data_IF_145317021818
#
_entry.id   IF_145317021818
#
_cell.length_a   1.000
_cell.length_b   1.000
_cell.length_c   1.000
_cell.angle_alpha   90.00
_cell.angle_beta   90.00
_cell.angle_gamma   90.00
#
_symmetry.space_group_name_H-M   'P 1'
#
loop_
_entity.id
_entity.type
_entity.pdbx_description
1 polymer ?
#
# COMPACT_ATOMS: atom_id res chain seq x y z
N UNK A 1 6.93 -7.52 8.77
CA UNK A 1 7.16 -6.96 6.87
C UNK A 1 7.92 -5.91 6.15
N UNK A 2 8.53 -5.53 5.28
CA UNK A 2 9.38 -4.39 5.12
C UNK A 2 8.28 -3.70 4.44
N UNK A 3 8.84 -2.65 4.54
CA UNK A 3 7.71 -1.59 3.73
C UNK A 3 8.31 -1.48 2.44
N UNK A 4 9.11 -1.98 2.25
CA UNK A 4 9.33 -2.00 0.76
C UNK A 4 8.86 -3.44 -0.07
N UNK A 5 8.26 -4.23 0.83
CA UNK A 5 8.02 -5.47 0.00
C UNK A 5 6.03 -4.72 -0.01
N UNK A 6 5.41 -4.41 1.31
CA UNK A 6 4.18 -3.90 1.44
C UNK A 6 3.96 -2.84 0.45
N UNK A 7 4.80 -1.95 -0.32
CA UNK A 7 4.93 -1.22 -1.26
C UNK A 7 5.04 -1.94 -2.96
N UNK A 8 5.79 -2.98 -2.69
CA UNK A 8 5.68 -3.49 -4.08
C UNK A 8 4.55 -3.89 -4.38
N UNK A 9 3.90 -5.22 -3.59
CA UNK A 9 2.58 -5.69 -3.49
C UNK A 9 1.67 -4.74 -3.96
N UNK A 10 1.44 -3.56 -3.35
CA UNK A 10 0.27 -2.81 -3.95
C UNK A 10 0.54 -1.84 -5.58
N UNK A 11 1.94 -1.99 -5.82
CA UNK A 11 2.01 -1.50 -7.12
C UNK A 11 1.68 -2.26 -8.06
N UNK A 12 2.11 -3.83 -7.82
CA UNK A 12 1.99 -5.33 -8.67
C UNK A 12 0.76 -5.43 -8.63
N UNK A 13 -0.25 -5.30 -7.31
CA UNK A 13 -1.96 -5.44 -7.83
C UNK A 13 -2.60 -4.49 -8.28
N UNK A 14 -2.02 -3.02 -8.37
CA UNK A 14 -2.52 -2.00 -9.58
C UNK A 14 -2.42 -2.22 -10.59
N UNK A 15 -1.05 -2.60 -10.95
CA UNK A 15 -0.92 -2.91 -12.04
C UNK A 15 -2.02 -4.16 -12.74
N UNK A 16 -1.90 -5.64 -12.35
CA UNK A 16 -2.47 -6.48 -12.14
C UNK A 16 -4.06 -6.12 -12.59
N UNK A 17 -4.81 -4.82 -11.62
CA UNK A 17 -6.43 -4.51 -11.61
C UNK A 17 -6.47 -3.81 -13.00
N UNK A 18 -5.24 -3.24 -13.59
CA UNK A 18 -4.81 -2.32 -14.28
C UNK A 18 -5.41 -0.89 -13.89
N UNK A 19 -5.26 -0.69 -12.64
CA UNK A 19 -5.74 0.78 -12.10
C UNK A 19 -4.40 1.73 -12.00
N UNK A 20 -4.47 2.98 -12.12
CA UNK A 20 -3.55 4.27 -11.56
C UNK A 20 -3.30 3.98 -10.06
N UNK A 21 -1.72 4.09 -9.31
CA UNK A 21 -1.45 4.14 -8.16
C UNK A 21 -0.76 5.92 -8.02
N UNK A 22 -1.26 6.56 -6.78
CA UNK A 22 -0.72 7.70 -6.37
C UNK A 22 -0.20 7.07 -5.38
N UNK A 23 1.01 7.93 -5.01
CA UNK A 23 1.66 7.88 -3.85
C UNK A 23 1.79 9.27 -3.11
N UNK A 24 1.70 9.55 -1.82
CA UNK A 24 1.81 11.10 -1.62
C UNK A 24 2.09 10.95 -0.16
N UNK A 25 3.66 11.22 -0.22
CA UNK A 25 4.42 11.18 1.55
C UNK A 25 4.15 12.53 2.09
N UNK A 26 3.54 12.36 3.22
CA UNK A 26 3.63 13.30 4.24
C UNK A 26 3.34 12.80 5.63
N UNK A 27 4.21 13.39 5.96
CA UNK A 27 4.92 13.43 7.61
C UNK A 27 5.52 12.07 7.43
N UNK A 28 4.52 11.40 8.91
CA UNK A 28 4.89 10.15 9.52
C UNK A 28 4.49 8.82 8.48
N UNK A 29 3.74 9.19 7.59
CA UNK A 29 3.08 7.85 6.53
C UNK A 29 2.89 8.52 5.30
N UNK A 30 2.85 7.34 4.40
CA UNK A 30 2.54 7.87 2.63
C UNK A 30 1.46 7.36 2.58
N UNK A 31 0.55 8.12 2.15
CA UNK A 31 -0.94 8.03 1.37
C UNK A 31 -0.89 7.04 0.26
N UNK A 32 -1.48 6.21 0.04
CA UNK A 32 -1.41 5.42 -1.55
C UNK A 32 -3.01 5.09 -1.74
N UNK A 33 -3.61 5.54 -2.84
CA UNK A 33 -4.11 5.62 -3.42
C UNK A 33 -4.57 4.60 -5.07
N UNK A 34 -5.27 3.86 -5.07
CA UNK A 34 -6.26 3.58 -6.64
C UNK A 34 -6.85 4.87 -7.25
N UNK A 35 -6.92 4.32 -9.17
CA UNK A 35 -7.69 5.14 -9.24
C UNK A 35 -9.25 4.60 -9.23
N UNK A 36 -9.48 3.52 -8.73
CA UNK A 36 -10.98 3.35 -8.61
C UNK A 36 -11.01 3.37 -7.32
N UNK A 37 -10.75 4.32 -6.27
CA UNK A 37 -11.09 4.76 -4.94
C UNK A 37 -10.51 4.29 -4.29
N UNK A 38 -10.00 2.87 -4.10
CA UNK A 38 -9.36 2.56 -2.94
C UNK A 38 -8.17 3.19 -2.48
N UNK A 39 -7.87 3.33 -1.08
CA UNK A 39 -6.94 4.14 -0.57
C UNK A 39 -6.29 3.35 0.89
N UNK A 40 -5.29 3.71 1.32
CA UNK A 40 -4.65 3.32 2.32
C UNK A 40 -3.68 4.55 2.63
N UNK A 41 -3.23 3.90 4.11
CA UNK A 41 -1.95 4.89 4.73
C UNK A 41 -0.66 3.75 5.07
N UNK A 42 0.42 3.84 5.07
CA UNK A 42 1.88 3.42 4.84
C UNK A 42 2.41 3.61 5.86
N UNK A 43 2.83 3.31 6.81
CA UNK A 43 3.75 4.08 7.64
C UNK A 43 5.17 3.96 7.36
N UNK A 44 5.90 4.90 7.36
CA UNK A 44 7.45 5.15 7.12
C UNK A 44 8.77 4.52 7.47
N UNK A 45 8.29 3.74 8.66
CA UNK A 45 9.56 2.90 8.47
C UNK A 45 9.70 1.36 8.20
N UNK A 46 10.81 1.12 8.27
CA UNK A 46 11.45 0.18 7.38
C UNK A 46 10.46 -1.04 7.92
N UNK A 47 10.11 -1.18 8.94
CA UNK A 47 9.50 -2.70 9.03
C UNK A 47 8.15 -2.68 10.05
N UNK A 48 7.39 -2.51 9.45
CA UNK A 48 5.68 -2.86 10.02
C UNK A 48 5.74 -4.02 10.41
N UNK A 49 5.12 -4.15 11.59
CA UNK A 49 3.79 -4.90 11.76
C UNK A 49 3.34 -5.78 11.16
N UNK A 50 3.32 -6.92 11.16
CA UNK A 50 2.84 -8.18 10.07
C UNK A 50 1.16 -7.80 9.89
N UNK A 51 0.52 -7.46 11.18
CA UNK A 51 -0.81 -7.45 11.05
C UNK A 51 -1.29 -6.34 10.64
N UNK A 52 -0.21 -4.95 10.94
CA UNK A 52 -0.60 -3.72 9.59
C UNK A 52 -0.35 -4.13 8.39
N UNK A 53 0.43 -4.78 8.48
CA UNK A 53 0.65 -4.98 6.71
C UNK A 53 -0.07 -5.77 5.74
N UNK A 54 -0.73 -6.64 6.72
CA UNK A 54 -1.75 -7.93 6.00
C UNK A 54 -3.21 -6.86 5.79
N UNK A 55 -3.64 -6.23 7.14
CA UNK A 55 -5.04 -5.08 7.09
C UNK A 55 -4.38 -4.14 6.10
N UNK A 56 -3.33 -4.05 5.82
CA UNK A 56 -3.43 -3.10 4.62
C UNK A 56 -3.29 -3.78 3.27
N UNK A 57 -2.66 -4.37 3.29
CA UNK A 57 -2.85 -5.48 1.90
C UNK A 57 -4.27 -6.21 1.32
N UNK A 58 -4.97 -6.57 2.53
CA UNK A 58 -6.20 -7.14 2.65
C UNK A 58 -7.41 -6.05 1.74
N UNK A 59 -7.57 -4.64 2.62
CA UNK A 59 -7.95 -3.50 2.12
C UNK A 59 -7.81 -3.16 0.81
N UNK A 60 -6.46 -3.21 0.45
CA UNK A 60 -6.34 -2.83 -0.99
C UNK A 60 -6.69 -3.94 -2.11
N UNK A 61 -7.20 -5.19 -1.49
CA UNK A 61 -7.49 -6.43 -2.12
C UNK A 61 -6.18 -6.98 -2.69
N UNK A 62 -5.22 -7.07 -2.08
CA UNK A 62 -4.06 -7.86 -2.29
C UNK A 62 -4.28 -9.23 -2.16
N UNK A 63 -4.56 -10.61 -2.69
CA UNK A 63 -4.62 -11.84 -2.18
C UNK A 63 -2.81 -12.30 -2.37
#
# INVERSE_FOLDING_TARGET
MKRRDVMKRLRETAKADGVGISETEGGSHTKVQFSDGRRTVVPRHNEINENTANSILKQMGVK
#
